data_IF_161828104046
#
_entry.id   IF_161828104046
#
_cell.length_a   1.000
_cell.length_b   1.000
_cell.length_c   1.000
_cell.angle_alpha   90.00
_cell.angle_beta   90.00
_cell.angle_gamma   90.00
#
_symmetry.space_group_name_H-M   'P 1'
#
loop_
_entity.id
_entity.type
_entity.pdbx_description
1 polymer ?
#
# COMPACT_ATOMS: atom_id res chain seq x y z
N UNK A 1 -25.50 -9.48 -9.75
CA UNK A 1 -24.89 -10.07 -11.21
C UNK A 1 -24.01 -8.98 -11.42
N UNK A 2 -22.63 -9.59 -11.87
CA UNK A 2 -21.88 -8.45 -12.22
C UNK A 2 -22.03 -7.13 -12.82
N UNK A 3 -21.92 -5.52 -12.74
CA UNK A 3 -22.02 -5.11 -13.48
C UNK A 3 -20.62 -4.68 -14.24
N UNK A 4 -20.74 -4.70 -15.37
CA UNK A 4 -19.35 -4.57 -16.32
C UNK A 4 -18.86 -3.72 -15.72
N UNK A 5 -17.24 -3.66 -16.10
CA UNK A 5 -16.24 -2.77 -15.21
C UNK A 5 -16.68 -1.27 -15.93
N UNK A 6 -17.25 -1.05 -16.90
CA UNK A 6 -17.31 0.24 -17.31
C UNK A 6 -18.57 0.86 -16.30
N UNK A 7 -19.61 0.35 -15.72
CA UNK A 7 -20.35 0.53 -15.28
C UNK A 7 -20.08 0.60 -13.92
N UNK A 8 -19.19 -0.23 -13.28
CA UNK A 8 -18.33 -0.25 -11.80
C UNK A 8 -17.40 1.19 -11.89
N UNK A 9 -16.91 1.16 -13.01
CA UNK A 9 -15.87 2.63 -12.96
C UNK A 9 -17.11 3.73 -12.65
N UNK A 10 -18.04 3.79 -13.87
CA UNK A 10 -18.43 5.48 -13.70
C UNK A 10 -19.06 5.38 -12.37
N UNK A 11 -19.85 4.65 -11.46
CA UNK A 11 -20.45 4.63 -10.70
C UNK A 11 -19.44 5.31 -9.01
N UNK A 12 -18.19 4.74 -9.62
CA UNK A 12 -16.76 5.67 -8.66
C UNK A 12 -16.53 7.24 -9.10
N UNK A 13 -16.35 6.76 -10.76
CA UNK A 13 -15.65 8.14 -10.87
C UNK A 13 -16.80 9.32 -10.68
N UNK A 14 -18.67 9.12 -10.75
CA UNK A 14 -18.94 9.79 -10.22
C UNK A 14 -19.26 10.66 -8.76
N UNK A 15 -18.16 10.54 -8.07
CA UNK A 15 -17.57 10.90 -7.10
C UNK A 15 -15.78 11.37 -7.12
N UNK A 16 -15.93 12.74 -7.18
CA UNK A 16 -14.78 13.49 -7.12
C UNK A 16 -13.77 13.49 -5.69
N UNK A 17 -14.13 13.41 -4.92
CA UNK A 17 -13.15 12.99 -3.97
C UNK A 17 -13.27 11.57 -3.70
N UNK A 18 -11.61 11.30 -3.22
CA UNK A 18 -11.10 9.94 -2.21
C UNK A 18 -12.24 9.68 -1.15
N UNK A 19 -12.62 10.30 -0.74
CA UNK A 19 -13.52 9.61 0.22
C UNK A 19 -14.95 9.16 -0.24
N UNK A 20 -15.35 10.65 -0.85
CA UNK A 20 -16.54 10.05 -2.08
C UNK A 20 -16.84 8.52 -2.28
N UNK A 21 -15.77 8.18 -3.15
CA UNK A 21 -15.16 6.84 -3.60
C UNK A 21 -14.98 5.70 -2.72
N UNK A 22 -14.48 6.16 -1.46
CA UNK A 22 -14.86 5.17 -0.52
C UNK A 22 -16.24 4.98 -0.06
N UNK A 23 -16.71 5.67 0.16
CA UNK A 23 -17.73 5.60 0.74
C UNK A 23 -18.76 4.42 -0.27
N UNK A 24 -18.65 5.07 -1.72
CA UNK A 24 -18.88 4.37 -2.16
C UNK A 24 -18.78 2.96 -2.49
N UNK A 25 -17.54 2.16 -2.18
CA UNK A 25 -17.11 1.52 -2.07
C UNK A 25 -17.80 0.36 -1.08
N UNK A 26 -17.67 1.60 -0.20
CA UNK A 26 -18.02 0.54 1.23
C UNK A 26 -19.56 0.37 0.77
N UNK A 27 -20.34 0.75 0.60
CA UNK A 27 -21.97 0.96 0.18
C UNK A 27 -21.68 -0.46 -0.79
N UNK A 28 -21.25 -0.43 -1.94
CA UNK A 28 -21.31 -1.61 -2.40
C UNK A 28 -20.71 -3.13 -1.93
N UNK A 29 -19.80 -2.93 -0.94
CA UNK A 29 -19.25 -4.27 0.14
C UNK A 29 -20.45 -4.30 1.42
N UNK A 30 -21.08 -3.42 1.78
CA UNK A 30 -22.54 -3.95 2.15
C UNK A 30 -23.41 -4.44 2.01
N UNK A 31 -23.82 -4.61 0.32
CA UNK A 31 -24.87 -5.67 -0.52
C UNK A 31 -23.97 -6.70 -0.75
N UNK A 32 -22.35 -7.17 -0.21
CA UNK A 32 -22.36 -8.54 -0.54
C UNK A 32 -22.24 -8.87 1.02
N UNK A 33 -22.02 -8.27 1.98
CA UNK A 33 -22.46 -8.77 3.56
C UNK A 33 -21.19 -8.63 3.99
N UNK A 34 -20.58 -7.77 4.24
CA UNK A 34 -19.49 -6.67 4.76
C UNK A 34 -19.90 -5.84 5.51
N UNK A 35 -19.65 -5.48 6.50
CA UNK A 35 -19.57 -4.18 7.62
C UNK A 35 -19.13 -3.32 7.67
N UNK A 36 -17.62 -3.82 7.77
CA UNK A 36 -16.48 -2.68 7.78
C UNK A 36 -15.64 -2.76 6.20
N UNK A 37 -15.10 -1.46 6.31
CA UNK A 37 -13.76 -1.42 4.91
C UNK A 37 -12.62 -0.74 5.81
N UNK A 38 -11.79 -1.19 5.02
CA UNK A 38 -10.38 -0.77 5.68
C UNK A 38 -9.65 -0.75 3.77
N UNK A 39 -9.48 0.34 3.40
CA UNK A 39 -8.53 0.63 2.61
C UNK A 39 -7.08 1.22 3.12
N UNK A 40 -5.93 0.92 2.67
CA UNK A 40 -4.45 1.24 2.86
C UNK A 40 -3.79 1.34 1.47
N UNK A 41 -2.70 2.12 1.14
CA UNK A 41 -1.77 2.22 0.33
C UNK A 41 -0.73 2.39 0.90
N UNK A 42 0.36 1.86 0.07
CA UNK A 42 2.02 2.53 0.14
C UNK A 42 2.62 2.34 -0.87
N UNK A 43 3.23 3.59 -1.16
CA UNK A 43 4.21 3.29 -2.43
C UNK A 43 5.24 2.42 -2.32
N UNK A 44 5.56 1.72 -1.71
CA UNK A 44 6.90 0.62 -1.41
C UNK A 44 6.33 -0.15 -0.55
N UNK A 45 6.40 -1.58 -0.49
CA UNK A 45 5.74 -2.53 0.56
C UNK A 45 6.80 -3.19 1.76
N UNK A 46 8.09 -2.72 1.49
CA UNK A 46 9.24 -2.61 2.23
C UNK A 46 10.49 -1.77 2.42
N UNK A 47 10.48 -1.65 3.76
CA UNK A 47 12.33 -0.89 3.64
C UNK A 47 13.53 -1.63 2.99
N UNK A 48 14.40 -1.02 3.23
CA UNK A 48 15.61 -1.66 2.97
C UNK A 48 16.16 -2.71 3.52
N UNK A 49 15.62 -3.07 5.14
CA UNK A 49 15.88 -4.05 6.11
C UNK A 49 15.17 -5.53 5.62
N UNK A 50 13.84 -5.34 4.69
CA UNK A 50 12.98 -6.26 4.73
C UNK A 50 11.56 -6.17 5.29
N UNK A 51 11.44 -4.94 6.38
CA UNK A 51 10.23 -5.17 7.24
C UNK A 51 9.48 -4.57 6.14
N UNK A 52 8.35 -4.96 6.06
CA UNK A 52 6.34 -4.36 6.13
C UNK A 52 7.03 -2.73 6.22
N UNK A 53 6.68 -1.76 5.13
CA UNK A 53 6.37 -0.41 5.19
C UNK A 53 4.64 0.13 5.71
N UNK A 54 5.07 0.62 7.01
CA UNK A 54 3.70 1.46 7.28
C UNK A 54 3.03 2.37 6.36
N UNK A 55 1.73 1.85 6.05
CA UNK A 55 1.04 2.69 5.01
C UNK A 55 1.09 3.88 5.23
N UNK A 56 1.16 4.65 3.46
CA UNK A 56 1.11 6.38 3.53
C UNK A 56 -0.44 6.86 3.70
N UNK A 57 -1.07 5.75 2.81
CA UNK A 57 -2.38 6.40 3.13
C UNK A 57 -3.17 5.35 4.15
N UNK A 58 -4.18 5.65 5.14
CA UNK A 58 -5.08 4.59 5.41
C UNK A 58 -6.25 5.16 5.56
N UNK A 59 -7.79 4.53 5.53
CA UNK A 59 -9.11 4.73 4.92
C UNK A 59 -10.07 4.17 5.41
N UNK A 60 -10.56 4.19 6.59
CA UNK A 60 -11.14 3.06 7.87
C UNK A 60 -13.04 3.53 7.50
N UNK A 61 -13.46 2.73 7.15
CA UNK A 61 -15.64 2.58 7.37
C UNK A 61 -15.77 1.80 8.43
N UNK A 62 -16.30 1.97 9.53
CA UNK A 62 -17.43 1.45 10.07
C UNK A 62 -16.30 0.54 11.13
N UNK A 63 -15.48 1.50 11.60
CA UNK A 63 -14.02 0.77 12.15
C UNK A 63 -13.72 1.68 13.22
N UNK A 64 -13.69 1.75 14.47
CA UNK A 64 -13.17 2.93 15.44
C UNK A 64 -11.93 3.23 14.95
N UNK A 65 -11.24 5.00 15.67
CA UNK A 65 -10.45 5.45 14.81
C UNK A 65 -9.45 5.20 15.66
N UNK A 66 -9.24 4.43 17.12
CA UNK A 66 -8.43 4.05 18.17
C UNK A 66 -7.62 2.76 16.84
N UNK A 67 -7.64 2.53 15.73
CA UNK A 67 -7.43 1.26 14.72
C UNK A 67 -5.75 2.11 14.43
N UNK A 68 -6.30 3.22 13.83
CA UNK A 68 -4.67 3.98 13.21
C UNK A 68 -3.75 4.21 14.28
N UNK A 69 -3.91 4.35 15.61
CA UNK A 69 -2.64 4.38 16.85
C UNK A 69 -2.40 3.01 16.82
N UNK A 70 -3.16 1.98 17.12
CA UNK A 70 -2.50 0.22 17.05
C UNK A 70 -1.35 0.06 15.86
N UNK A 71 -1.83 0.16 14.14
CA UNK A 71 -1.41 -0.08 13.52
C UNK A 71 -0.41 1.03 13.16
N UNK A 72 -0.27 2.02 13.12
CA UNK A 72 0.74 2.94 12.88
C UNK A 72 2.00 3.08 14.05
N UNK A 73 1.15 3.41 15.18
CA UNK A 73 1.98 3.93 16.28
C UNK A 73 2.37 3.03 16.95
N UNK A 74 1.91 1.79 17.52
CA UNK A 74 2.54 0.25 18.13
C UNK A 74 2.53 -0.56 17.11
N UNK A 75 2.58 -0.05 15.90
CA UNK A 75 3.24 -0.91 14.79
C UNK A 75 2.82 -1.91 14.37
N UNK A 76 1.29 -2.33 14.94
CA UNK A 76 0.31 -3.71 14.49
C UNK A 76 0.49 -4.10 12.67
N UNK A 77 0.64 -2.91 11.97
CA UNK A 77 0.56 -3.72 10.63
C UNK A 77 2.31 -4.11 10.23
N UNK A 78 3.29 -4.43 10.99
CA UNK A 78 4.19 -4.91 10.34
C UNK A 78 3.84 -6.28 11.01
N UNK A 79 3.15 -6.67 12.15
CA UNK A 79 2.74 -7.98 12.58
C UNK A 79 2.00 -8.70 12.19
N UNK A 80 1.11 -7.78 11.34
CA UNK A 80 -0.75 -7.98 11.01
C UNK A 80 -0.55 -9.66 10.28
N UNK A 81 -0.98 -10.64 10.52
CA UNK A 81 -0.98 -12.20 9.78
C UNK A 81 -1.64 -11.44 8.22
N UNK A 82 -2.84 -11.04 8.17
CA UNK A 82 -3.50 -10.35 7.25
C UNK A 82 -2.78 -9.70 5.81
N UNK A 83 -2.10 -8.78 6.45
CA UNK A 83 -0.69 -7.74 5.73
C UNK A 83 0.49 -9.10 5.51
N UNK A 84 0.58 -9.96 6.00
CA UNK A 84 1.92 -10.89 5.67
C UNK A 84 1.32 -11.79 5.16
N UNK A 85 0.04 -12.31 4.53
CA UNK A 85 -0.63 -12.95 3.22
C UNK A 85 -0.63 -12.15 2.12
N UNK A 86 -1.34 -11.02 2.50
CA UNK A 86 -1.67 -9.85 1.02
C UNK A 86 -0.41 -9.60 0.54
N UNK A 87 0.91 -9.18 1.32
CA UNK A 87 2.26 -8.66 0.43
C UNK A 87 2.68 -9.91 -0.04
N UNK A 88 2.49 -11.28 -0.09
CA UNK A 88 2.74 -12.94 -0.98
C UNK A 88 1.55 -13.02 -1.60
N UNK A 89 0.37 -12.40 -1.72
CA UNK A 89 -0.79 -13.08 -2.73
C UNK A 89 -0.91 -12.62 -3.57
N UNK A 90 -1.09 -12.60 -4.44
CA UNK A 90 -2.19 -11.68 -6.23
C UNK A 90 -3.66 -12.61 -5.88
N UNK A 91 -3.95 -13.27 -5.54
CA UNK A 91 -5.17 -13.57 -5.55
C UNK A 91 -6.19 -13.14 -4.21
N UNK A 92 -6.96 -12.38 -4.23
CA UNK A 92 -7.90 -12.39 -3.27
C UNK A 92 -8.29 -13.47 -1.75
N UNK A 93 -8.28 -13.31 -0.96
CA UNK A 93 -8.11 -14.38 0.32
C UNK A 93 -9.26 -13.99 1.48
N UNK A 94 -9.81 -15.44 1.69
CA UNK A 94 -11.03 -15.08 3.08
C UNK A 94 -9.97 -15.65 4.18
N UNK A 95 -10.01 -14.75 5.28
CA UNK A 95 -9.24 -15.13 6.48
C UNK A 95 -10.03 -14.87 7.55
N UNK A 96 -9.62 -15.66 9.09
CA UNK A 96 -10.53 -16.03 10.35
C UNK A 96 -9.06 -15.85 11.38
N UNK A 97 -9.20 -15.28 12.38
CA UNK A 97 -7.82 -14.94 13.55
C UNK A 97 -8.60 -16.36 14.54
N UNK A 98 -9.75 -17.04 14.38
CA UNK A 98 -9.54 -17.80 14.99
C UNK A 98 -8.91 -19.29 15.01
N UNK A 99 -8.38 -19.81 15.90
CA UNK A 99 -7.30 -20.73 16.05
C UNK A 99 -7.91 -21.82 15.34
N UNK A 100 -9.16 -21.92 15.37
CA UNK A 100 -9.33 -23.75 14.97
C UNK A 100 -9.85 -23.71 13.40
N UNK A 101 -9.76 -22.59 13.01
CA UNK A 101 -10.09 -21.99 11.39
C UNK A 101 -8.85 -22.23 10.53
N UNK A 102 -9.07 -22.74 9.31
CA UNK A 102 -7.79 -23.14 8.25
C UNK A 102 -8.35 -22.37 6.97
N UNK A 103 -6.91 -21.45 7.60
CA UNK A 103 -6.74 -19.95 6.70
C UNK A 103 -5.56 -19.35 6.32
N UNK A 104 -5.39 -18.99 5.41
CA UNK A 104 -3.98 -18.69 4.34
C UNK A 104 -3.01 -17.81 5.93
N UNK A 105 -3.97 -17.13 6.56
CA UNK A 105 -3.07 -16.25 7.57
C UNK A 105 -2.28 -17.19 9.04
N UNK A 106 -3.09 -18.57 8.87
CA UNK A 106 -2.67 -19.39 10.48
C UNK A 106 -0.95 -19.61 9.94
N UNK A 107 -0.37 -19.43 9.03
CA UNK A 107 0.81 -19.69 8.80
C UNK A 107 1.80 -18.60 9.54
N UNK A 108 1.35 -17.40 10.06
CA UNK A 108 1.72 -16.10 10.61
C UNK A 108 1.19 -16.23 11.30
N UNK A 109 0.54 -16.87 12.23
CA UNK A 109 -0.17 -16.96 13.75
C UNK A 109 0.83 -17.18 14.53
N UNK A 110 1.62 -16.50 15.85
CA UNK A 110 2.39 -16.86 16.55
C UNK A 110 2.45 -16.04 17.69
N UNK A 111 2.87 -16.14 18.93
CA UNK A 111 3.40 -15.40 19.98
C UNK A 111 3.41 -13.61 19.68
N UNK A 112 4.10 -13.51 18.55
CA UNK A 112 4.91 -12.15 18.12
C UNK A 112 3.44 -11.44 17.14
N UNK A 113 2.51 -12.57 16.71
CA UNK A 113 1.40 -11.46 16.20
C UNK A 113 0.02 -11.75 16.98
N UNK A 114 -0.35 -12.28 17.89
CA UNK A 114 -1.04 -12.61 19.03
C UNK A 114 -1.37 -11.02 19.48
N UNK A 115 -0.77 -10.26 19.67
CA UNK A 115 -1.53 -8.76 20.01
C UNK A 115 -2.99 -8.13 19.38
N UNK A 116 -2.80 -8.71 17.43
CA UNK A 116 -3.33 -8.05 16.64
C UNK A 116 -4.25 -8.76 16.74
N UNK A 117 -4.21 -10.43 16.90
CA UNK A 117 -5.31 -11.56 16.78
C UNK A 117 -6.51 -10.59 18.49
N UNK A 118 -5.32 -10.30 19.42
CA UNK A 118 -6.44 -10.58 20.49
C UNK A 118 -7.09 -9.18 20.24
N UNK A 119 -6.30 -7.50 19.40
CA UNK A 119 -7.12 -6.73 19.18
C UNK A 119 -8.51 -7.15 18.37
N UNK A 120 -8.70 -7.80 17.14
CA UNK A 120 -9.50 -8.12 16.58
C UNK A 120 -10.59 -9.05 16.73
N UNK A 121 -10.16 -9.55 17.77
CA UNK A 121 -11.46 -10.71 18.54
C UNK A 121 -12.12 -9.99 19.32
N UNK A 122 -11.40 -9.45 19.86
CA UNK A 122 -12.36 -8.04 21.40
C UNK A 122 -13.12 -7.56 20.71
N UNK A 123 -12.49 -6.86 19.42
CA UNK A 123 -13.96 -6.10 18.75
C UNK A 123 -14.94 -6.90 17.49
N UNK A 124 -15.00 -8.30 17.87
CA UNK A 124 -15.53 -9.22 17.10
C UNK A 124 -15.47 -8.71 15.37
N UNK A 125 -13.78 -8.45 15.17
CA UNK A 125 -12.93 -8.14 13.80
C UNK A 125 -12.33 -9.25 13.25
N UNK A 126 -12.96 -10.70 13.36
CA UNK A 126 -12.14 -11.71 13.58
C UNK A 126 -12.05 -12.14 12.50
N UNK A 127 -12.59 -11.67 10.98
CA UNK A 127 -13.47 -12.58 10.03
C UNK A 127 -13.44 -11.86 8.90
N UNK A 128 -12.82 -11.91 7.43
CA UNK A 128 -12.87 -11.29 6.72
C UNK A 128 -12.48 -11.48 5.14
N UNK A 129 -12.02 -10.63 4.21
CA UNK A 129 -11.63 -10.90 2.95
C UNK A 129 -10.85 -9.87 2.17
N UNK A 130 -9.40 -9.83 2.21
CA UNK A 130 -8.53 -9.09 1.85
C UNK A 130 -8.42 -9.32 0.44
N UNK A 131 -8.41 -7.85 -0.53
CA UNK A 131 -7.76 -8.27 -1.91
C UNK A 131 -6.81 -7.34 -2.32
N UNK A 132 -5.66 -8.02 -2.39
CA UNK A 132 -4.01 -7.50 -2.85
C UNK A 132 -4.13 -7.00 -3.85
N UNK A 133 -3.39 -5.12 -3.88
CA UNK A 133 -3.90 -4.62 -5.49
C UNK A 133 -2.25 -4.44 -5.55
N UNK A 134 -1.55 -5.16 -6.28
CA UNK A 134 -0.13 -4.64 -7.12
C UNK A 134 -0.09 -3.89 -8.29
N UNK A 135 0.55 -2.92 -8.05
CA UNK A 135 0.37 -2.10 -9.35
C UNK A 135 1.88 -2.31 -9.96
N UNK A 136 2.16 -1.86 -11.48
CA UNK A 136 3.20 -2.08 -12.23
C UNK A 136 4.22 -1.06 -11.55
N UNK A 137 4.20 -0.18 -11.03
CA UNK A 137 5.60 0.76 -10.60
C UNK A 137 6.12 0.25 -8.97
N UNK A 138 5.48 -1.20 -8.50
CA UNK A 138 5.50 -1.92 -7.34
C UNK A 138 5.27 -1.34 -5.93
N UNK A 139 4.42 -0.34 -5.94
CA UNK A 139 3.42 0.28 -4.94
C UNK A 139 2.61 -0.80 -4.89
N UNK A 140 1.45 -0.41 -3.41
CA UNK A 140 0.87 -1.72 -3.41
C UNK A 140 -0.53 -1.16 -2.23
N UNK A 141 -1.42 -1.58 -2.17
CA UNK A 141 -3.08 -1.56 -1.55
C UNK A 141 -3.32 -2.75 -1.07
N UNK A 142 -4.20 -2.21 0.19
CA UNK A 142 -5.27 -3.27 0.33
C UNK A 142 -6.51 -3.07 0.43
N UNK A 143 -7.69 -3.31 -0.20
CA UNK A 143 -8.97 -3.81 0.33
C UNK A 143 -9.47 -4.64 0.82
N UNK A 144 -10.15 -4.38 2.06
CA UNK A 144 -10.41 -5.39 3.10
C UNK A 144 -11.81 -5.38 3.36
N UNK A 145 -12.54 -6.13 3.16
CA UNK A 145 -13.75 -6.04 3.70
C UNK A 145 -13.82 -6.69 5.38
N UNK A 146 -14.85 -6.51 6.04
CA UNK A 146 -14.55 -7.59 6.99
C UNK A 146 -16.40 -7.05 7.82
N UNK A 147 -16.32 -8.85 8.58
CA UNK A 147 -17.76 -9.19 8.95
C UNK A 147 -17.72 -9.03 10.62
N UNK A 148 -18.67 -8.36 11.48
CA UNK A 148 -18.64 -8.20 12.63
C UNK A 148 -18.90 -9.83 13.01
N UNK A 149 -18.35 -10.53 13.51
CA UNK A 149 -19.10 -11.71 15.03
C UNK A 149 -19.11 -13.16 13.33
N UNK A 150 -18.39 -13.27 12.21
CA UNK A 150 -18.69 -14.50 11.48
C UNK A 150 -17.82 -15.30 11.68
N UNK A 151 -19.19 -16.46 10.62
CA UNK A 151 -19.74 -17.28 11.38
C UNK A 151 -19.18 -18.40 9.98
N UNK A 152 -19.43 -20.04 9.82
CA UNK A 152 -19.39 -20.83 8.70
C UNK A 152 -19.81 -20.22 7.71
N UNK A 153 -21.14 -19.71 7.89
CA UNK A 153 -22.56 -19.34 6.81
C UNK A 153 -21.73 -18.04 6.59
N UNK A 154 -21.22 -16.85 6.96
CA UNK A 154 -20.75 -15.87 6.13
C UNK A 154 -18.84 -16.15 5.58
N UNK A 155 -18.28 -17.13 6.03
CA UNK A 155 -17.45 -18.02 5.06
C UNK A 155 -17.77 -18.71 4.02
N UNK A 156 -18.77 -19.17 3.80
CA UNK A 156 -19.10 -19.94 2.49
C UNK A 156 -20.03 -18.71 1.58
N UNK A 157 -20.85 -17.66 2.23
CA UNK A 157 -21.32 -16.56 1.54
C UNK A 157 -19.62 -15.53 0.65
N UNK A 158 -19.20 -15.37 1.54
CA UNK A 158 -17.64 -14.18 1.28
C UNK A 158 -16.73 -15.65 0.25
N UNK A 159 -16.52 -16.99 0.75
CA UNK A 159 -16.15 -17.50 -0.60
C UNK A 159 -17.02 -17.60 -1.89
N UNK A 160 -18.44 -17.66 -1.69
CA UNK A 160 -18.66 -17.35 -3.33
C UNK A 160 -18.91 -15.98 -3.66
N UNK A 161 -18.50 -14.90 -3.15
CA UNK A 161 -18.52 -13.47 -3.73
C UNK A 161 -17.25 -12.80 -3.97
N UNK A 162 -16.06 -13.92 -3.24
CA UNK A 162 -14.84 -12.89 -3.57
C UNK A 162 -14.20 -12.64 -4.59
N UNK A 163 -15.17 -13.35 -6.07
CA UNK A 163 -14.62 -12.64 -7.36
C UNK A 163 -15.01 -11.49 -7.66
N UNK A 164 -16.54 -11.17 -7.02
CA UNK A 164 -17.09 -10.19 -6.99
C UNK A 164 -16.47 -8.79 -6.77
N UNK A 165 -15.75 -9.21 -5.16
CA UNK A 165 -15.31 -8.28 -4.27
C UNK A 165 -14.18 -8.08 -5.22
N UNK A 166 -13.41 -9.14 -5.22
CA UNK A 166 -11.69 -8.80 -6.23
C UNK A 166 -12.30 -8.01 -7.32
N UNK A 167 -13.05 -7.96 -8.10
CA UNK A 167 -13.15 -7.07 -9.61
C UNK A 167 -13.65 -5.83 -9.12
N UNK A 168 -14.55 -5.08 -7.92
CA UNK A 168 -14.72 -4.29 -7.15
C UNK A 168 -13.45 -3.71 -6.50
N UNK A 169 -13.11 -4.20 -6.20
CA UNK A 169 -12.01 -3.50 -5.23
C UNK A 169 -10.44 -3.05 -6.28
N UNK A 170 -10.75 -3.95 -7.67
CA UNK A 170 -9.52 -3.47 -8.51
C UNK A 170 -10.02 -1.90 -9.17
N UNK A 171 -11.10 -1.79 -9.70
CA UNK A 171 -11.87 -0.75 -10.27
C UNK A 171 -11.68 0.14 -9.31
N UNK A 172 -11.99 0.03 -8.12
CA UNK A 172 -11.86 1.08 -6.53
C UNK A 172 -10.53 1.91 -6.96
N UNK A 173 -9.81 0.24 -6.64
CA UNK A 173 -8.92 1.13 -6.83
C UNK A 173 -7.73 1.97 -8.06
N UNK A 174 -8.30 1.39 -8.88
CA UNK A 174 -7.67 2.33 -10.23
C UNK A 174 -8.54 3.60 -10.35
N UNK A 175 -9.73 3.65 -9.93
CA UNK A 175 -9.94 5.08 -9.63
C UNK A 175 -9.88 5.83 -8.28
N UNK A 176 -9.27 5.29 -7.49
CA UNK A 176 -9.08 5.90 -6.05
C UNK A 176 -7.87 6.82 -6.35
N UNK A 177 -7.06 5.63 -7.15
CA UNK A 177 -5.01 6.03 -7.11
C UNK A 177 -5.07 7.37 -7.72
N UNK A 178 -6.32 7.89 -9.02
CA UNK A 178 -6.15 9.18 -9.21
C UNK A 178 -6.46 10.16 -8.54
N UNK A 179 -7.07 10.13 -7.20
CA UNK A 179 -7.34 11.48 -6.56
C UNK A 179 -6.21 11.38 -5.35
N UNK A 180 -5.20 10.38 -5.26
CA UNK A 180 -3.80 10.66 -4.62
C UNK A 180 -3.16 11.77 -4.45
N UNK A 181 -3.36 12.61 -3.63
CA UNK A 181 -2.11 13.50 -3.40
C UNK A 181 -0.89 13.44 -3.40
N UNK A 182 0.34 14.02 -2.91
CA UNK A 182 1.38 14.21 -3.49
C UNK A 182 2.40 13.08 -1.76
N UNK A 183 1.08 13.38 -0.60
CA UNK A 183 1.36 12.76 0.26
C UNK A 183 1.56 11.38 0.64
N UNK A 184 -0.08 11.06 0.00
CA UNK A 184 -0.10 9.91 -0.46
C UNK A 184 1.29 8.35 -0.96
N UNK A 185 1.39 9.31 -2.29
CA UNK A 185 2.41 8.50 -3.57
C UNK A 185 3.80 9.16 -2.97
N UNK A 186 4.17 9.39 -1.50
CA UNK A 186 5.36 10.07 -1.19
C UNK A 186 5.99 8.78 -0.29
N UNK A 187 7.60 8.01 -0.10
CA UNK A 187 7.75 7.10 0.93
C UNK A 187 8.66 8.53 1.82
N UNK A 188 8.09 8.48 3.13
CA UNK A 188 8.69 9.29 3.90
C UNK A 188 9.02 10.84 3.77
N UNK A 189 10.01 11.44 4.33
CA UNK A 189 10.43 13.02 4.52
C UNK A 189 11.23 13.40 3.20
N UNK A 190 12.10 12.61 2.59
CA UNK A 190 13.36 12.91 1.82
C UNK A 190 12.78 13.43 0.39
N UNK A 191 13.23 14.87 0.28
CA UNK A 191 13.11 15.52 -1.34
C UNK A 191 14.02 15.60 -1.28
N UNK A 192 14.26 15.08 -2.96
CA UNK A 192 15.48 15.73 -3.90
C UNK A 192 15.11 16.75 -4.61
N UNK A 193 16.01 17.28 -4.66
CA UNK A 193 16.34 18.45 -5.82
C UNK A 193 15.98 18.11 -7.43
N UNK A 194 15.62 18.44 -8.33
CA UNK A 194 15.44 18.61 -9.61
C UNK A 194 17.14 17.95 -10.38
N UNK A 195 18.21 18.87 -9.98
CA UNK A 195 19.24 18.27 -10.14
C UNK A 195 20.05 17.24 -9.38
N UNK A 196 19.22 17.31 -8.16
CA UNK A 196 20.06 16.22 -7.34
C UNK A 196 19.36 14.74 -7.80
N UNK A 197 18.02 14.53 -8.17
CA UNK A 197 17.56 13.51 -8.98
C UNK A 197 18.01 13.02 -10.25
N UNK A 198 18.52 14.25 -10.88
CA UNK A 198 18.63 14.05 -12.65
C UNK A 198 20.25 13.36 -12.41
N UNK A 199 20.73 14.00 -11.78
CA UNK A 199 22.20 13.17 -11.45
C UNK A 199 21.99 11.77 -10.88
N UNK A 200 21.31 11.69 -9.49
CA UNK A 200 21.53 10.21 -9.84
C UNK A 200 20.52 9.24 -10.37
N UNK A 201 19.45 9.87 -11.63
CA UNK A 201 19.53 8.98 -12.54
C UNK A 201 20.20 8.79 -13.46
N UNK A 202 21.09 9.35 -13.84
CA UNK A 202 22.38 9.26 -14.70
C UNK A 202 23.18 8.32 -14.11
N UNK A 203 23.43 8.18 -12.58
CA UNK A 203 24.08 7.82 -11.62
C UNK A 203 23.11 5.91 -11.66
N UNK A 204 22.14 6.10 -11.88
CA UNK A 204 21.84 4.58 -11.87
C UNK A 204 21.88 4.24 -13.49
N UNK A 205 22.31 4.51 -14.42
CA UNK A 205 22.34 4.27 -15.47
C UNK A 205 24.07 3.90 -15.54
N UNK A 206 24.61 4.08 -14.96
CA UNK A 206 26.40 3.72 -14.41
C UNK A 206 26.71 4.44 -15.10
N UNK A 207 26.54 5.97 -15.10
CA UNK A 207 27.57 7.15 -15.56
C UNK A 207 28.43 7.30 -14.53
N UNK A 208 29.87 7.88 -15.17
CA UNK A 208 30.60 8.81 -13.86
C UNK A 208 30.12 10.23 -13.50
N UNK A 209 30.83 10.92 -12.98
CA UNK A 209 30.46 12.34 -12.84
C UNK A 209 31.06 12.94 -13.83
N UNK A 210 31.97 12.75 -14.29
CA UNK A 210 32.51 13.02 -16.21
C UNK A 210 31.53 12.93 -17.44
N UNK A 211 30.80 12.05 -17.09
CA UNK A 211 30.07 11.74 -18.09
C UNK A 211 29.02 12.41 -18.12
N UNK A 212 28.35 12.39 -16.49
CA UNK A 212 27.37 13.34 -16.26
C UNK A 212 27.24 15.00 -16.19
N UNK A 213 28.34 14.83 -15.67
CA UNK A 213 28.76 16.69 -16.19
C UNK A 213 28.23 16.93 -18.03
N UNK A 214 28.74 16.61 -18.56
CA UNK A 214 28.92 16.12 -20.29
C UNK A 214 27.39 16.46 -20.27
N UNK A 215 26.85 15.67 -19.87
CA UNK A 215 25.07 15.57 -19.77
C UNK A 215 24.17 16.30 -20.17
N UNK A 216 24.56 17.13 -18.77
CA UNK A 216 23.81 17.87 -17.98
C UNK A 216 24.25 19.47 -17.96
N UNK A 217 25.78 19.75 -18.82
CA UNK A 217 26.02 21.10 -19.42
C UNK A 217 26.40 21.59 -18.04
N UNK A 218 27.26 21.22 -17.35
CA UNK A 218 28.08 21.33 -16.01
C UNK A 218 29.73 20.80 -14.86
N UNK A 219 30.10 21.06 -14.15
CA UNK A 219 31.00 21.31 -14.10
C UNK A 219 31.28 20.00 -13.21
N UNK A 220 32.16 18.98 -13.86
CA UNK A 220 32.33 17.84 -12.41
C UNK A 220 32.39 18.20 -11.01
N UNK A 221 32.66 19.28 -10.62
CA UNK A 221 32.31 19.11 -9.33
C UNK A 221 30.99 20.11 -8.85
N UNK A 222 30.03 20.45 -9.85
CA UNK A 222 28.47 20.84 -9.58
C UNK A 222 28.35 19.52 -9.44
N UNK A 223 28.40 18.66 -9.98
CA UNK A 223 27.57 17.33 -10.17
C UNK A 223 28.53 16.47 -9.32
N UNK A 224 29.47 16.35 -8.51
CA UNK A 224 29.91 15.90 -7.13
C UNK A 224 29.13 16.52 -6.31
N UNK A 225 28.31 17.91 -6.29
CA UNK A 225 28.21 18.57 -5.22
C UNK A 225 26.88 17.81 -5.31
N UNK A 226 26.30 17.97 -6.23
CA UNK A 226 24.76 17.18 -6.11
C UNK A 226 24.72 16.29 -5.44
N UNK A 227 25.28 15.43 -5.89
CA UNK A 227 25.58 13.66 -6.30
C UNK A 227 25.81 12.89 -4.21
N UNK A 228 26.67 14.27 -4.05
CA UNK A 228 26.92 14.31 -2.10
C UNK A 228 25.96 15.13 -1.40
N UNK A 229 25.05 15.80 -2.04
CA UNK A 229 23.73 16.41 -1.28
C UNK A 229 23.06 15.48 -1.50
N UNK A 230 22.63 15.20 -2.20
CA UNK A 230 21.20 13.88 -2.47
C UNK A 230 21.71 12.28 -1.49
N UNK A 231 23.43 11.51 -1.69
CA UNK A 231 23.24 11.09 -0.86
C UNK A 231 23.63 11.26 0.76
N UNK A 232 23.36 12.90 1.28
CA UNK A 232 23.35 12.79 2.30
C UNK A 232 22.48 13.24 2.88
N UNK A 233 21.13 13.77 2.14
CA UNK A 233 19.55 13.59 2.22
C UNK A 233 18.82 12.08 2.32
N UNK A 234 19.60 11.28 1.68
CA UNK A 234 19.52 9.72 1.78
C UNK A 234 20.13 9.32 3.35
N UNK A 235 20.65 9.70 3.47
CA UNK A 235 21.42 8.59 4.74
C UNK A 235 22.56 8.03 4.01
N UNK A 236 22.95 7.98 3.12
CA UNK A 236 23.97 7.20 2.03
C UNK A 236 24.82 7.29 2.27
N UNK A 237 26.01 6.33 2.56
CA UNK A 237 27.89 6.31 2.57
C UNK A 237 28.32 6.22 1.43
N UNK A 238 27.63 6.35 0.15
CA UNK A 238 28.17 6.40 -1.46
C UNK A 238 27.29 6.66 -2.31
N UNK A 239 28.08 6.85 -2.85
CA UNK A 239 26.83 6.90 -4.46
C UNK A 239 26.02 5.69 -4.80
N UNK A 240 26.77 4.34 -4.75
CA UNK A 240 25.69 3.15 -5.14
C UNK A 240 24.69 3.04 -3.88
N UNK A 241 25.09 3.35 -2.65
CA UNK A 241 23.85 3.27 -1.76
C UNK A 241 23.18 4.25 -2.18
N UNK A 242 23.49 5.70 -2.59
CA UNK A 242 22.50 6.37 -2.81
C UNK A 242 21.27 6.28 -3.70
N UNK A 243 22.19 5.56 -5.15
CA UNK A 243 21.02 5.41 -6.37
C UNK A 243 20.15 4.32 -5.30
N UNK A 244 20.75 3.16 -5.39
CA UNK A 244 20.07 2.04 -4.39
C UNK A 244 18.79 2.57 -3.46
N UNK A 245 18.70 3.31 -2.68
CA UNK A 245 17.99 3.84 -1.91
C UNK A 245 16.93 4.87 -2.18
N UNK A 246 17.21 5.56 -3.48
CA UNK A 246 16.72 6.25 -4.35
C UNK A 246 15.94 5.66 -5.56
N UNK A 247 16.14 4.59 -5.91
CA UNK A 247 15.22 3.51 -6.44
C UNK A 247 14.58 2.74 -5.92
N UNK A 248 14.26 2.50 -4.77
CA UNK A 248 13.58 1.69 -3.84
C UNK A 248 12.72 2.47 -3.24
N UNK A 249 13.16 4.09 -2.97
CA UNK A 249 11.97 5.09 -2.20
C UNK A 249 11.00 5.55 -3.72
N UNK A 250 11.57 4.99 -4.77
CA UNK A 250 11.22 5.49 -5.91
C UNK A 250 11.30 7.22 -6.26
N UNK A 251 12.12 7.85 -5.90
CA UNK A 251 12.40 9.06 -5.75
C UNK A 251 13.54 9.40 -7.22
N UNK A 252 13.57 8.49 -7.69
CA UNK A 252 13.98 8.69 -9.20
C UNK A 252 12.86 8.92 -10.31
N UNK A 253 11.87 8.40 -10.34
CA UNK A 253 10.85 8.25 -10.86
C UNK A 253 10.45 9.69 -11.48
N UNK A 254 10.00 10.16 -12.86
CA UNK A 254 9.37 11.73 -12.62
C UNK A 254 7.97 11.19 -12.47
N UNK A 255 7.78 12.05 -11.60
CA UNK A 255 6.18 11.65 -10.95
C UNK A 255 5.46 12.86 -11.87
N UNK A 256 4.25 12.24 -12.35
CA UNK A 256 3.35 13.28 -13.19
C UNK A 256 3.26 14.38 -13.11
N UNK A 257 3.67 15.39 -13.64
CA UNK A 257 3.99 16.77 -13.64
C UNK A 257 1.91 17.00 -13.05
N UNK A 258 2.02 18.23 -11.87
CA UNK A 258 0.80 18.90 -12.05
C UNK A 258 0.51 19.37 -13.49
#
# INVERSE_FOLDING_TARGET
MIDDIGTIRRQFTAHETLDGRIDQAFEAMKQIGFEALIYDYTPVPYDLDGAIMIPSLLKLRNIADDMHDYWFDRGYFRIDPVQQVALRSTAPFFWNYDTDADTLINRFMSDDTAPVARYLNERDMSTGVTVPVHMPGGDYATVTGIRFGGNSEFERHALRYIADFNLLAHVFHETAYSLFDKKALSVGTVRLTERERECLRHSAEGFSAKEISRIIGRSVPTVVMHLNAAAKKLGARNRTQAVVRATHYRLLEERPAD
#
